data_IF_737227700972
#
_entry.id   IF_737227700972
#
_cell.length_a   1.000
_cell.length_b   1.000
_cell.length_c   1.000
_cell.angle_alpha   90.00
_cell.angle_beta   90.00
_cell.angle_gamma   90.00
#
_symmetry.space_group_name_H-M   'P 1'
#
loop_
_entity.id
_entity.type
_entity.pdbx_description
1 polymer ?
#
# COMPACT_ATOMS: atom_id res chain seq x y z
N UNK A 1 15.64 18.75 24.28
CA UNK A 1 16.01 17.37 24.39
C UNK A 1 15.01 16.89 23.24
N UNK A 2 15.68 17.12 21.45
CA UNK A 2 14.80 16.63 20.49
C UNK A 2 14.77 15.52 20.18
N UNK A 3 13.21 15.23 20.84
CA UNK A 3 13.11 13.69 20.42
C UNK A 3 12.65 13.21 19.20
N UNK A 4 14.12 12.94 18.33
CA UNK A 4 13.96 12.01 16.98
C UNK A 4 12.79 11.42 17.04
N UNK A 5 11.85 11.78 16.20
CA UNK A 5 11.01 11.16 15.74
C UNK A 5 11.45 9.81 15.02
N UNK A 6 11.58 8.87 15.55
CA UNK A 6 11.67 7.53 14.80
C UNK A 6 10.52 7.34 13.61
N UNK A 7 11.49 6.65 12.29
CA UNK A 7 10.29 6.82 11.00
C UNK A 7 9.58 5.36 11.57
N UNK A 8 8.31 5.44 10.76
CA UNK A 8 7.31 4.94 10.90
C UNK A 8 7.87 3.38 10.81
N UNK A 9 8.41 2.89 9.60
CA UNK A 9 9.04 1.92 9.53
C UNK A 9 9.47 1.07 10.61
N UNK A 10 10.87 1.91 11.18
CA UNK A 10 11.55 1.11 11.89
C UNK A 10 10.28 1.00 13.16
N UNK A 11 9.49 1.89 14.01
CA UNK A 11 8.46 1.89 15.16
C UNK A 11 8.18 0.67 14.13
N UNK A 12 7.26 0.13 13.21
CA UNK A 12 6.58 -1.39 12.94
C UNK A 12 7.36 -2.45 12.81
N UNK A 13 8.64 -2.16 13.00
CA UNK A 13 9.72 -3.40 12.62
C UNK A 13 9.90 -3.59 14.07
N UNK A 14 9.82 -2.70 14.81
CA UNK A 14 10.28 -2.79 16.48
C UNK A 14 8.94 -3.37 17.36
N UNK A 15 7.94 -3.80 16.49
CA UNK A 15 6.54 -4.36 17.30
C UNK A 15 5.44 -3.16 17.71
N UNK A 16 5.67 -2.07 17.56
CA UNK A 16 5.26 -1.16 18.21
C UNK A 16 3.97 -0.90 17.90
N UNK A 17 2.99 -0.97 18.53
CA UNK A 17 1.07 -1.11 18.61
C UNK A 17 0.75 -0.17 17.66
N UNK A 18 1.50 1.23 18.87
CA UNK A 18 0.36 2.87 18.43
C UNK A 18 1.47 3.02 16.75
N UNK A 19 2.50 2.70 15.87
CA UNK A 19 2.68 2.37 14.80
C UNK A 19 1.36 2.49 13.56
N UNK A 20 1.45 0.50 14.34
CA UNK A 20 0.09 0.01 14.04
C UNK A 20 -1.22 0.46 13.99
N UNK A 21 -1.56 1.64 14.91
CA UNK A 21 -2.67 2.02 15.02
C UNK A 21 -2.52 3.57 14.12
N UNK A 22 -1.76 3.86 14.14
CA UNK A 22 -1.28 5.39 13.08
C UNK A 22 -1.17 4.97 11.59
N UNK A 23 -0.82 3.75 11.24
CA UNK A 23 -1.28 3.34 10.04
C UNK A 23 -2.46 3.25 9.44
N UNK A 24 -3.56 2.56 10.64
CA UNK A 24 -4.72 2.04 10.34
C UNK A 24 -5.62 3.45 10.12
N UNK A 25 -5.37 4.07 11.16
CA UNK A 25 -6.33 5.65 11.21
C UNK A 25 -5.67 6.39 9.81
N UNK A 26 -4.77 6.39 9.32
CA UNK A 26 -4.15 7.25 8.39
C UNK A 26 -4.48 6.91 6.94
N UNK A 27 -4.64 5.23 7.03
CA UNK A 27 -4.97 5.06 5.29
C UNK A 27 -6.33 4.57 5.07
N UNK A 28 -6.83 4.36 5.94
CA UNK A 28 -8.08 3.67 5.87
C UNK A 28 -9.44 4.41 4.91
N UNK A 29 -9.43 5.43 5.43
CA UNK A 29 -10.09 6.58 4.20
C UNK A 29 -10.11 6.45 2.72
N UNK A 30 -8.37 6.72 2.39
CA UNK A 30 -8.09 6.85 1.41
C UNK A 30 -8.16 5.43 0.78
N UNK A 31 -7.79 4.02 1.58
CA UNK A 31 -7.80 2.83 0.66
C UNK A 31 -9.06 2.72 0.00
N UNK A 32 -10.40 2.66 1.05
CA UNK A 32 -11.76 2.86 0.81
C UNK A 32 -12.11 3.49 -0.15
N UNK A 33 -11.69 4.64 -0.38
CA UNK A 33 -12.04 5.55 -1.68
C UNK A 33 -11.12 5.09 -2.91
N UNK A 34 -10.24 4.65 -2.78
CA UNK A 34 -9.46 3.68 -3.65
C UNK A 34 -10.04 2.51 -4.36
N UNK A 35 -10.62 1.75 -3.35
CA UNK A 35 -11.24 0.55 -3.40
C UNK A 35 -12.66 0.67 -4.11
N UNK A 36 -13.12 2.12 -4.28
CA UNK A 36 -14.60 1.91 -4.43
C UNK A 36 -15.00 1.92 -6.20
N UNK A 37 -13.54 2.12 -7.15
CA UNK A 37 -13.38 1.85 -8.25
C UNK A 37 -13.94 0.52 -8.83
N UNK A 38 -13.57 -0.55 -7.95
CA UNK A 38 -13.36 -2.00 -8.06
C UNK A 38 -14.86 -2.72 -7.78
N UNK A 39 -15.90 -1.74 -7.81
CA UNK A 39 -17.47 -2.49 -7.28
C UNK A 39 -17.81 -3.28 -5.99
N UNK A 40 -16.77 -3.14 -5.03
CA UNK A 40 -16.67 -3.76 -4.04
C UNK A 40 -17.73 -2.56 -3.03
N UNK A 41 -18.28 -3.08 -1.89
CA UNK A 41 -19.43 -2.11 -1.13
C UNK A 41 -18.55 -2.05 0.11
N UNK A 42 -18.38 -1.29 0.79
CA UNK A 42 -17.73 -0.31 1.64
C UNK A 42 -16.94 -1.24 2.65
N UNK A 43 -17.88 -2.17 3.39
CA UNK A 43 -17.75 -3.55 4.28
C UNK A 43 -16.54 -4.25 3.83
N UNK A 44 -16.67 -4.95 2.76
CA UNK A 44 -16.12 -5.82 2.33
C UNK A 44 -14.32 -5.33 2.29
N UNK A 45 -14.64 -3.67 1.38
CA UNK A 45 -13.40 -2.66 1.38
C UNK A 45 -12.41 -2.56 2.55
N UNK A 46 -12.94 -2.45 3.69
CA UNK A 46 -13.06 -2.20 5.31
C UNK A 46 -12.34 -3.78 5.92
N UNK A 47 -12.96 -5.19 5.56
CA UNK A 47 -12.23 -5.84 5.92
C UNK A 47 -11.36 -6.66 4.84
N UNK A 48 -10.94 -6.08 3.57
CA UNK A 48 -9.75 -6.45 3.01
C UNK A 48 -9.13 -5.13 3.38
N UNK A 49 -9.31 -3.96 3.62
CA UNK A 49 -7.74 -3.05 4.23
C UNK A 49 -7.60 -3.58 5.68
N UNK A 50 -8.17 -3.86 6.48
CA UNK A 50 -7.78 -5.01 7.93
C UNK A 50 -7.20 -5.75 7.63
N UNK A 51 -7.25 -6.54 7.07
CA UNK A 51 -6.61 -7.94 6.69
C UNK A 51 -4.92 -7.25 5.88
N UNK A 52 -5.04 -5.84 4.79
CA UNK A 52 -4.09 -5.61 4.61
C UNK A 52 -2.87 -5.63 5.40
N UNK A 53 -3.52 -4.46 6.31
CA UNK A 53 -2.76 -3.97 7.16
C UNK A 53 -2.26 -5.26 8.40
N UNK A 54 -2.81 -6.07 8.07
CA UNK A 54 -2.23 -7.30 9.44
C UNK A 54 -1.40 -7.63 8.63
N UNK A 55 -1.06 -8.36 7.39
CA UNK A 55 -0.60 -8.71 6.39
C UNK A 55 0.65 -7.90 6.43
N UNK A 56 0.32 -6.61 5.76
CA UNK A 56 1.58 -5.78 6.60
C UNK A 56 2.42 -5.59 7.42
N UNK A 57 1.50 -5.47 8.99
CA UNK A 57 2.49 -5.49 9.83
C UNK A 57 3.34 -6.41 10.41
N UNK A 58 2.93 -8.03 10.09
CA UNK A 58 3.43 -8.88 9.78
C UNK A 58 4.84 -9.41 9.46
N UNK A 59 4.75 -8.31 8.10
CA UNK A 59 5.79 -8.16 7.14
C UNK A 59 6.44 -7.43 7.76
N UNK A 60 6.38 -6.62 8.11
CA UNK A 60 7.45 -5.84 8.87
C UNK A 60 8.07 -6.17 10.19
N UNK A 61 7.40 -6.96 11.17
CA UNK A 61 7.85 -7.64 12.49
C UNK A 61 8.42 -8.53 12.58
N UNK A 62 8.06 -9.77 11.35
CA UNK A 62 8.66 -11.06 11.33
C UNK A 62 9.65 -11.24 10.40
N UNK A 63 9.78 -10.49 8.93
CA UNK A 63 10.36 -10.52 7.91
C UNK A 63 11.62 -9.54 7.89
N UNK A 64 11.21 -8.42 9.01
CA UNK A 64 11.90 -7.25 9.18
C UNK A 64 12.08 -6.22 7.42
N UNK A 65 10.91 -6.24 7.20
CA UNK A 65 11.08 -5.34 5.47
C UNK A 65 11.19 -3.88 5.64
N UNK A 66 12.21 -3.80 4.69
CA UNK A 66 12.40 -2.20 4.59
C UNK A 66 11.72 -1.83 3.20
N UNK A 67 11.61 -0.94 3.15
CA UNK A 67 11.19 0.09 1.84
C UNK A 67 12.32 0.72 1.35
N UNK A 68 12.72 0.64 0.50
CA UNK A 68 13.71 1.34 -0.45
C UNK A 68 13.49 2.33 -1.31
N UNK A 69 12.58 1.59 -2.24
CA UNK A 69 11.82 2.11 -3.40
C UNK A 69 10.33 2.42 -3.62
N UNK A 70 9.19 2.43 -2.03
CA UNK A 70 7.91 2.43 -2.09
C UNK A 70 7.70 3.12 -0.53
N UNK A 71 6.38 4.02 -0.68
CA UNK A 71 6.27 4.70 0.64
C UNK A 71 5.67 3.79 1.17
N UNK A 72 5.22 3.57 2.30
CA UNK A 72 4.45 2.95 3.33
C UNK A 72 3.20 2.62 2.74
N UNK A 73 2.13 3.76 2.64
CA UNK A 73 1.04 3.26 1.81
C UNK A 73 0.86 3.13 0.41
N UNK A 74 1.97 3.42 -0.66
CA UNK A 74 1.74 2.55 -1.44
C UNK A 74 2.01 1.15 -1.41
N UNK A 75 2.85 0.55 -0.26
CA UNK A 75 3.15 -0.91 -0.27
C UNK A 75 1.82 -1.42 0.51
N UNK A 76 1.30 -0.76 1.51
CA UNK A 76 -0.10 -1.17 1.71
C UNK A 76 -1.27 -1.32 0.85
N UNK A 77 -1.23 -0.46 0.04
CA UNK A 77 -2.13 -0.51 -1.37
C UNK A 77 -2.21 -2.05 -2.42
N UNK A 78 -0.53 -1.60 -2.76
CA UNK A 78 -0.30 -3.24 -3.28
C UNK A 78 -0.76 -4.34 -2.49
N UNK A 79 -0.62 -4.60 -1.08
CA UNK A 79 -0.95 -5.41 -0.69
C UNK A 79 -2.90 -6.07 -1.09
N UNK A 80 -2.97 -4.89 -0.57
CA UNK A 80 -5.13 -4.55 -0.69
C UNK A 80 -5.53 -5.14 -1.87
N UNK A 81 -4.10 -4.38 -2.91
CA UNK A 81 -5.28 -4.23 -4.80
C UNK A 81 -5.40 -5.63 -4.62
N UNK A 82 -3.98 -7.02 -4.22
CA UNK A 82 -4.22 -8.11 -4.18
C UNK A 82 -5.19 -8.83 -4.16
N UNK A 83 -5.18 -8.51 -2.74
CA UNK A 83 -6.77 -8.75 -2.11
C UNK A 83 -7.88 -8.36 -2.61
N UNK A 84 -8.32 -7.75 -3.05
CA UNK A 84 -9.63 -6.98 -3.75
C UNK A 84 -9.71 -7.72 -5.13
N UNK A 85 -8.54 -8.38 -5.87
CA UNK A 85 -8.36 -9.39 -7.07
C UNK A 85 -9.08 -10.49 -6.34
N UNK A 86 -8.44 -11.52 -5.52
CA UNK A 86 -8.95 -12.58 -5.04
C UNK A 86 -10.48 -12.44 -4.41
N UNK A 87 -10.95 -11.44 -3.58
CA UNK A 87 -12.59 -11.31 -3.59
C UNK A 87 -12.89 -11.07 -5.11
N UNK A 88 -12.55 -10.30 -5.94
CA UNK A 88 -13.42 -10.53 -7.28
C UNK A 88 -13.50 -11.61 -8.10
N UNK A 89 -12.22 -12.27 -8.17
CA UNK A 89 -12.41 -14.18 -8.58
C UNK A 89 -13.40 -14.60 -7.66
N UNK A 90 -12.98 -14.63 -6.56
CA UNK A 90 -14.06 -15.36 -5.64
C UNK A 90 -15.95 -15.46 -6.15
N UNK A 91 -15.74 -13.83 -5.91
CA UNK A 91 -17.49 -13.49 -6.42
C UNK A 91 -17.63 -13.66 -7.44
N UNK A 92 -17.08 -13.88 -8.74
CA UNK A 92 -17.29 -14.26 -10.02
C UNK A 92 -17.00 -15.84 -10.07
N UNK A 93 -16.29 -16.76 -9.41
CA UNK A 93 -16.89 -18.20 -8.99
C UNK A 93 -18.00 -18.22 -8.24
N UNK A 94 -18.51 -17.85 -7.65
CA UNK A 94 -20.01 -17.78 -6.62
C UNK A 94 -21.22 -17.80 -7.66
N UNK A 95 -21.04 -16.98 -8.51
CA UNK A 95 -22.29 -16.32 -8.98
C UNK A 95 -22.54 -17.20 -10.20
N UNK A 96 -21.68 -18.06 -10.72
CA UNK A 96 -22.04 -18.91 -11.83
C UNK A 96 -21.72 -17.92 -13.53
N UNK A 97 -20.42 -18.69 -14.30
CA UNK A 97 -20.25 -18.21 -15.62
C UNK A 97 -21.41 -17.33 -16.34
N UNK A 98 -20.90 -16.15 -15.94
CA UNK A 98 -21.46 -15.21 -17.61
C UNK A 98 -20.01 -14.04 -17.57
N UNK A 99 -19.27 -14.60 -18.37
CA UNK A 99 -18.11 -13.55 -18.47
C UNK A 99 -18.65 -12.40 -19.32
N UNK A 100 -18.61 -11.26 -18.22
CA UNK A 100 -17.89 -9.79 -18.19
C UNK A 100 -16.77 -9.66 -18.31
N UNK A 101 -15.48 -9.40 -19.39
CA UNK A 101 -14.26 -9.12 -19.09
C UNK A 101 -14.33 -7.65 -18.92
N UNK A 102 -14.20 -7.22 -17.41
CA UNK A 102 -14.26 -5.93 -16.93
C UNK A 102 -12.52 -5.65 -17.24
N UNK A 103 -12.12 -5.37 -17.94
CA UNK A 103 -10.24 -5.02 -18.50
C UNK A 103 -9.97 -4.21 -17.30
N UNK A 104 -9.43 -4.98 -16.21
CA UNK A 104 -8.76 -4.14 -15.12
C UNK A 104 -7.17 -3.78 -16.09
N UNK A 105 -7.38 -2.52 -15.76
CA UNK A 105 -6.07 -1.45 -16.12
C UNK A 105 -4.96 -2.00 -15.26
N UNK A 106 -3.90 -2.12 -15.66
CA UNK A 106 -2.75 -2.51 -15.55
C UNK A 106 -1.94 -1.11 -14.77
N UNK A 107 -1.91 -1.03 -13.90
CA UNK A 107 -1.50 0.59 -13.22
C UNK A 107 -0.15 0.32 -13.99
N UNK A 108 0.49 1.12 -15.31
CA UNK A 108 1.74 1.28 -15.31
C UNK A 108 2.51 2.12 -14.54
N UNK A 109 3.50 1.62 -13.69
CA UNK A 109 4.28 2.68 -12.39
C UNK A 109 5.22 3.57 -13.44
N UNK A 110 4.50 4.69 -13.93
CA UNK A 110 5.48 5.63 -14.93
C UNK A 110 6.36 6.31 -13.38
N UNK A 111 7.78 5.44 -13.87
CA UNK A 111 8.74 6.29 -13.48
C UNK A 111 8.61 7.82 -13.61
N UNK A 112 8.20 8.35 -12.86
CA UNK A 112 8.67 10.08 -13.06
C UNK A 112 9.97 10.64 -13.15
N UNK A 113 10.40 10.52 -14.43
CA UNK A 113 11.71 11.37 -14.70
C UNK A 113 11.88 12.39 -13.64
N UNK A 114 12.97 12.49 -13.03
CA UNK A 114 13.11 12.96 -11.94
C UNK A 114 13.52 14.81 -12.71
N UNK A 115 12.85 15.62 -11.51
CA UNK A 115 12.88 17.29 -11.72
C UNK A 115 14.22 18.13 -12.24
N UNK A 116 14.13 19.15 -12.71
CA UNK A 116 15.30 19.77 -13.08
C UNK A 116 16.22 20.01 -11.71
N UNK A 117 15.66 20.20 -10.81
CA UNK A 117 16.15 20.29 -9.79
C UNK A 117 16.78 19.05 -9.10
N UNK A 118 16.15 17.79 -9.01
CA UNK A 118 16.64 16.60 -9.13
C UNK A 118 18.11 16.20 -10.04
N UNK A 119 17.87 16.61 -11.07
CA UNK A 119 19.02 16.44 -12.23
C UNK A 119 20.31 17.16 -12.00
N UNK A 120 20.09 18.81 -11.35
CA UNK A 120 21.15 19.37 -10.93
C UNK A 120 21.64 19.02 -9.84
N UNK A 121 20.85 18.44 -8.81
CA UNK A 121 21.75 17.68 -7.70
C UNK A 121 22.66 16.95 -8.15
N UNK A 122 22.03 15.74 -8.90
CA UNK A 122 22.75 14.67 -8.91
C UNK A 122 23.83 14.85 -9.98
N UNK A 123 24.02 15.73 -10.82
CA UNK A 123 24.88 16.33 -12.02
C UNK A 123 26.11 16.87 -10.49
N UNK A 124 25.77 17.51 -9.11
CA UNK A 124 26.89 18.49 -8.52
C UNK A 124 27.09 17.24 -7.30
N UNK A 125 26.57 16.67 -6.95
CA UNK A 125 27.48 14.92 -6.40
C UNK A 125 28.17 14.25 -6.73
N UNK A 126 27.82 13.75 -8.28
CA UNK A 126 29.03 12.93 -8.75
C UNK A 126 29.99 13.62 -9.39
N UNK A 127 30.50 14.45 -8.98
CA UNK A 127 31.98 15.18 -9.32
C UNK A 127 33.03 15.25 -7.94
N UNK A 128 32.67 14.96 -6.95
CA UNK A 128 33.53 14.98 -5.66
C UNK A 128 33.65 13.26 -5.67
#
# INVERSE_FOLDING_TARGET
MEKQHLDLQTRLRNNDKKALEEVYATYKNAFVNYGLQFKLDTEDLIDIYQDSVIAMYQNFTTKQTQLEKSSLKTYLFSIGKHKIYDRLKERKQFVGTVVTEDEYEEITLEEKVLSEQQQQLRKFFGRL
#
